data_IF_673005432337
#
_entry.id   IF_673005432337
#
_cell.length_a   1.000
_cell.length_b   1.000
_cell.length_c   1.000
_cell.angle_alpha   90.00
_cell.angle_beta   90.00
_cell.angle_gamma   90.00
#
_symmetry.space_group_name_H-M   'P 1'
#
loop_
_entity.id
_entity.type
_entity.pdbx_description
1 polymer ?
#
# COMPACT_ATOMS: atom_id res chain seq x y z
N UNK A 1 21.89 -24.38 3.04
CA UNK A 1 20.89 -25.75 2.54
C UNK A 1 20.00 -25.32 1.52
N UNK A 2 19.85 -26.23 0.61
CA UNK A 2 18.84 -25.69 -0.59
C UNK A 2 17.56 -25.45 -0.05
N UNK A 3 16.74 -24.36 -0.17
CA UNK A 3 15.49 -24.10 0.42
C UNK A 3 14.74 -25.66 0.08
N UNK A 4 14.20 -26.17 1.00
CA UNK A 4 12.59 -27.00 1.41
C UNK A 4 11.92 -25.48 1.43
N UNK A 5 11.47 -25.08 0.07
CA UNK A 5 10.02 -24.41 0.00
C UNK A 5 9.06 -25.12 0.81
N UNK A 6 8.63 -24.86 1.97
CA UNK A 6 7.95 -25.84 2.80
C UNK A 6 6.46 -25.00 2.12
N UNK A 7 5.51 -26.05 1.32
CA UNK A 7 4.43 -25.72 0.82
C UNK A 7 3.80 -24.48 1.73
N UNK A 8 3.19 -23.37 1.33
CA UNK A 8 2.50 -22.53 2.48
C UNK A 8 1.73 -23.81 3.57
N UNK A 9 1.56 -23.57 4.70
CA UNK A 9 1.01 -24.23 5.35
C UNK A 9 -0.62 -24.07 5.28
N UNK A 10 -1.57 -24.85 5.17
CA UNK A 10 -3.12 -25.06 4.96
C UNK A 10 -3.55 -24.05 5.78
N UNK A 11 -3.16 -23.63 6.91
CA UNK A 11 -3.81 -22.60 7.89
C UNK A 11 -3.43 -21.11 7.20
N UNK A 12 -4.58 -20.62 7.33
CA UNK A 12 -5.63 -19.62 7.12
C UNK A 12 -5.26 -18.80 8.32
N UNK A 13 -4.79 -17.39 7.80
CA UNK A 13 -4.38 -16.88 8.54
C UNK A 13 -5.56 -15.71 8.99
N UNK A 14 -5.77 -16.15 10.61
CA UNK A 14 -7.00 -15.37 10.87
C UNK A 14 -7.51 -13.32 10.24
N UNK A 15 -8.77 -13.37 9.60
CA UNK A 15 -8.96 -11.90 8.71
C UNK A 15 -9.28 -11.40 9.93
N UNK A 16 -9.15 -10.14 10.32
CA UNK A 16 -9.92 -8.81 11.01
C UNK A 16 -10.55 -8.06 9.57
N UNK A 17 -11.83 -7.77 10.36
CA UNK A 17 -13.06 -7.01 8.80
C UNK A 17 -12.10 -5.72 8.91
N UNK A 18 -11.54 -5.41 7.71
CA UNK A 18 -11.17 -3.94 7.44
C UNK A 18 -11.89 -2.78 7.84
N UNK A 19 -11.48 -1.98 8.73
CA UNK A 19 -12.04 -0.83 9.07
C UNK A 19 -12.11 0.15 8.15
N UNK A 20 -10.79 0.68 7.33
CA UNK A 20 -10.41 1.72 6.25
C UNK A 20 -9.71 1.43 5.07
N UNK A 21 -10.48 1.90 3.96
CA UNK A 21 -9.98 1.50 2.92
C UNK A 21 -9.46 2.83 2.16
N UNK A 22 -8.43 2.56 1.58
CA UNK A 22 -7.69 4.10 0.77
C UNK A 22 -8.29 3.81 -0.60
N UNK A 23 -8.48 5.40 -0.37
CA UNK A 23 -9.10 6.15 -1.72
C UNK A 23 -8.61 5.51 -3.01
N UNK A 24 -7.28 5.82 -3.11
CA UNK A 24 -6.32 4.96 -4.40
C UNK A 24 -6.82 4.19 -4.78
N UNK A 25 -6.70 3.16 -5.78
CA UNK A 25 -6.52 1.72 -6.32
C UNK A 25 -5.12 1.62 -6.82
N UNK A 26 -3.99 0.67 -6.20
CA UNK A 26 -2.94 0.88 -6.10
C UNK A 26 -2.84 -0.71 -6.69
N UNK A 27 -1.90 -0.92 -7.42
CA UNK A 27 -1.39 -2.03 -8.11
C UNK A 27 -0.89 -2.67 -7.14
N UNK A 28 -1.19 -4.25 -6.90
CA UNK A 28 -0.82 -4.94 -5.14
C UNK A 28 -0.78 -4.88 -4.23
N UNK A 29 -1.93 -4.01 -3.89
CA UNK A 29 -2.84 -3.18 -2.94
C UNK A 29 -2.64 -4.45 -1.59
N UNK A 30 -1.93 -4.26 -0.69
CA UNK A 30 -1.12 -5.56 0.34
C UNK A 30 -2.03 -5.32 1.51
N UNK A 31 -3.15 -4.64 1.64
CA UNK A 31 -4.27 -4.69 2.56
C UNK A 31 -4.15 -5.97 3.29
N UNK A 32 -4.14 -7.02 2.84
CA UNK A 32 -4.28 -8.69 2.71
C UNK A 32 -2.71 -8.58 4.05
N UNK A 33 -1.71 -7.90 3.53
CA UNK A 33 -0.49 -8.34 4.64
C UNK A 33 -0.47 -7.39 6.01
N UNK A 34 -1.66 -6.35 5.92
CA UNK A 34 -2.00 -6.00 7.13
C UNK A 34 -2.17 -6.68 8.18
N UNK A 35 -3.05 -7.49 8.35
CA UNK A 35 -2.97 -8.67 9.24
C UNK A 35 -1.94 -9.54 9.27
N UNK A 36 -0.94 -9.59 8.55
CA UNK A 36 -0.02 -10.80 8.85
C UNK A 36 0.99 -9.77 9.53
N UNK A 37 1.31 -8.72 9.11
CA UNK A 37 1.71 -7.36 10.02
C UNK A 37 1.85 -7.20 11.33
N UNK A 38 0.63 -7.00 11.46
CA UNK A 38 -0.41 -7.15 12.99
C UNK A 38 0.49 -8.38 13.67
N UNK A 39 0.40 -9.86 13.23
CA UNK A 39 0.26 -11.34 14.24
C UNK A 39 2.28 -11.08 13.94
N UNK A 40 2.77 -10.29 13.32
CA UNK A 40 4.36 -10.33 13.27
C UNK A 40 4.72 -9.34 14.70
N UNK A 41 4.05 -7.93 14.58
CA UNK A 41 4.11 -7.02 15.80
C UNK A 41 4.01 -7.81 17.14
N UNK A 42 2.52 -8.75 17.45
CA UNK A 42 2.58 -9.05 18.51
C UNK A 42 3.41 -10.38 18.75
N UNK A 43 3.86 -11.25 18.05
CA UNK A 43 5.08 -12.51 18.11
C UNK A 43 5.90 -11.86 18.67
N UNK A 44 6.60 -10.69 17.67
CA UNK A 44 7.84 -9.96 18.18
C UNK A 44 7.55 -8.81 19.81
N UNK A 45 6.75 -9.12 20.38
CA UNK A 45 6.10 -8.11 21.28
C UNK A 45 6.04 -6.54 21.30
N UNK A 46 6.40 -6.59 19.74
CA UNK A 46 6.41 -4.47 19.60
C UNK A 46 5.36 -3.81 19.22
N UNK A 47 5.27 -2.80 19.89
CA UNK A 47 4.31 -1.35 19.88
C UNK A 47 5.04 -0.49 19.45
N UNK A 48 5.06 -0.27 17.89
CA UNK A 48 5.68 1.06 17.19
C UNK A 48 4.86 2.10 18.01
N UNK A 49 5.50 3.15 18.13
CA UNK A 49 5.18 4.45 18.08
C UNK A 49 4.68 4.56 16.67
N UNK A 50 5.61 5.06 15.84
CA UNK A 50 5.57 5.50 14.84
C UNK A 50 5.97 4.18 13.93
N UNK A 51 4.84 4.29 12.73
CA UNK A 51 4.67 3.04 11.43
C UNK A 51 5.23 3.95 10.13
N UNK A 52 6.18 3.75 9.42
CA UNK A 52 6.51 4.14 8.43
C UNK A 52 6.79 3.46 7.25
N UNK A 53 6.05 4.23 6.14
CA UNK A 53 5.83 3.50 4.58
C UNK A 53 6.83 4.07 3.90
N UNK A 54 8.14 4.22 3.68
CA UNK A 54 8.80 4.52 2.52
C UNK A 54 8.40 4.55 1.19
N UNK A 55 7.74 3.85 1.18
CA UNK A 55 6.91 3.19 -0.83
C UNK A 55 5.69 3.27 0.15
N UNK A 56 4.73 4.81 0.40
CA UNK A 56 3.52 4.81 0.94
C UNK A 56 2.44 4.47 0.33
N UNK A 57 2.33 4.94 -1.37
CA UNK A 57 1.95 4.42 -2.74
C UNK A 57 0.29 4.58 -2.25
N UNK A 58 -0.31 3.23 -2.03
CA UNK A 58 -1.94 3.50 -1.78
C UNK A 58 -2.02 3.12 -0.37
N UNK A 59 -1.04 3.81 0.79
CA UNK A 59 -1.25 3.83 2.33
C UNK A 59 -2.07 2.60 3.09
N UNK A 60 -2.15 1.84 2.34
CA UNK A 60 -3.83 0.45 2.87
C UNK A 60 -3.28 -0.22 4.24
N UNK A 61 -1.79 -0.20 4.43
CA UNK A 61 -1.54 -0.81 5.37
C UNK A 61 -1.41 0.01 6.77
N UNK A 62 -0.68 1.25 6.46
CA UNK A 62 -0.49 2.49 7.35
C UNK A 62 -1.62 3.06 7.81
N UNK A 63 -2.73 3.56 6.88
CA UNK A 63 -4.31 3.62 7.22
C UNK A 63 -4.62 2.57 8.13
N UNK A 64 -4.47 1.16 7.81
CA UNK A 64 -5.18 0.32 8.81
C UNK A 64 -4.52 0.01 10.01
N UNK A 65 -3.51 0.31 10.03
CA UNK A 65 -2.82 -0.19 11.46
C UNK A 65 -3.27 1.12 12.47
N UNK A 66 -3.03 2.15 11.80
CA UNK A 66 -3.45 3.38 12.65
C UNK A 66 -4.95 3.52 12.73
N UNK A 67 -5.94 3.35 12.38
CA UNK A 67 -7.54 3.09 12.46
C UNK A 67 -7.73 2.05 13.49
N UNK A 68 -6.93 0.82 13.54
CA UNK A 68 -7.47 -0.19 14.08
C UNK A 68 -6.42 0.37 15.63
N UNK A 69 -5.57 1.56 15.95
CA UNK A 69 -4.95 1.71 17.13
C UNK A 69 -3.87 0.94 17.22
N UNK A 70 -3.36 0.23 16.14
CA UNK A 70 -2.19 -0.36 16.55
C UNK A 70 -1.22 0.27 16.51
N UNK A 71 -0.38 1.59 16.25
CA UNK A 71 0.44 2.48 16.05
C UNK A 71 -0.38 3.84 16.64
N UNK A 72 1.02 4.55 16.94
CA UNK A 72 0.22 6.14 17.48
C UNK A 72 0.40 6.58 16.28
N UNK A 73 1.24 7.00 15.46
CA UNK A 73 1.22 7.35 14.39
C UNK A 73 1.96 6.73 13.30
N UNK A 74 1.64 7.41 11.92
CA UNK A 74 2.28 6.92 10.99
C UNK A 74 3.30 8.09 9.47
N UNK A 75 4.18 7.53 9.31
CA UNK A 75 5.01 8.27 8.70
C UNK A 75 5.08 8.57 6.92
N UNK A 76 4.91 8.91 5.91
CA UNK A 76 4.46 8.43 4.58
C UNK A 76 5.50 9.26 4.05
N UNK A 77 6.19 8.52 3.26
CA UNK A 77 7.48 8.94 1.78
C UNK A 77 6.76 8.19 0.51
N UNK A 78 6.76 9.32 -0.39
CA UNK A 78 6.43 8.65 -1.90
C UNK A 78 7.08 9.51 -2.86
N UNK A 79 8.13 8.91 -3.52
CA UNK A 79 8.71 9.33 -4.78
C UNK A 79 7.67 10.43 -6.09
N UNK A 80 6.58 10.02 -6.06
CA UNK A 80 5.64 10.45 -7.03
C UNK A 80 4.78 11.08 -6.38
N UNK A 81 5.46 12.51 -7.11
CA UNK A 81 5.07 14.05 -6.66
C UNK A 81 3.00 14.00 -7.12
N UNK A 82 2.61 13.08 -7.74
CA UNK A 82 1.15 13.37 -7.35
C UNK A 82 0.58 12.13 -6.44
N UNK A 83 1.01 11.16 -6.26
CA UNK A 83 0.67 10.51 -4.73
C UNK A 83 0.93 11.31 -3.44
N UNK A 84 2.08 11.54 -3.63
CA UNK A 84 2.52 12.72 -2.67
C UNK A 84 1.55 13.86 -2.42
N UNK A 85 1.10 14.73 -3.06
CA UNK A 85 0.69 15.94 -2.92
C UNK A 85 -1.05 15.03 -2.97
N UNK A 86 -1.60 14.43 -3.08
CA UNK A 86 -2.74 13.27 -2.59
C UNK A 86 -2.52 13.24 -1.42
N UNK A 87 -1.64 12.66 -0.64
CA UNK A 87 -1.62 12.12 0.77
C UNK A 87 -1.32 13.87 1.94
N UNK A 88 -0.28 14.66 1.23
CA UNK A 88 -0.54 15.95 1.91
C UNK A 88 -2.16 16.87 1.90
N UNK A 89 -2.74 16.88 0.98
CA UNK A 89 -3.70 17.71 0.65
C UNK A 89 -5.29 16.48 1.40
N UNK A 90 -5.11 15.13 1.85
CA UNK A 90 -5.61 14.56 2.17
C UNK A 90 -5.77 14.73 4.07
N UNK A 91 -4.45 14.92 4.38
CA UNK A 91 -4.39 15.17 5.31
C UNK A 91 -3.72 16.53 6.29
N UNK A 92 -4.13 17.29 5.71
CA UNK A 92 -3.71 18.76 6.07
C UNK A 92 -5.48 19.69 5.82
N UNK A 93 -5.90 21.00 6.44
CA UNK A 93 -6.49 21.59 6.38
C UNK A 93 -7.44 21.96 4.49
N UNK A 94 -6.92 21.33 3.99
CA UNK A 94 -7.38 21.37 2.43
C UNK A 94 -8.35 20.41 1.70
N UNK A 95 -8.35 18.86 2.58
CA UNK A 95 -9.17 18.09 2.26
C UNK A 95 -10.53 18.87 2.04
N UNK A 96 -11.27 19.58 2.34
CA UNK A 96 -12.17 20.22 2.46
C UNK A 96 -12.54 20.25 0.86
N UNK A 97 -11.73 21.33 0.63
CA UNK A 97 -11.36 21.56 -1.03
C UNK A 97 -11.40 20.34 -1.93
N UNK A 98 -10.28 19.46 -1.83
CA UNK A 98 -10.46 18.42 -2.89
C UNK A 98 -11.69 17.36 -2.44
N UNK A 99 -12.66 17.23 -1.24
CA UNK A 99 -14.03 16.94 -1.34
C UNK A 99 -15.27 17.98 -2.25
N UNK A 100 -15.01 18.85 -2.19
CA UNK A 100 -15.48 19.72 -3.26
C UNK A 100 -15.43 19.44 -4.45
N UNK A 101 -14.48 19.56 -5.32
CA UNK A 101 -13.89 19.02 -6.51
C UNK A 101 -14.48 17.80 -7.20
N UNK A 102 -14.58 16.82 -5.76
CA UNK A 102 -14.52 15.43 -6.04
C UNK A 102 -15.80 15.16 -6.25
N UNK A 103 -16.27 16.14 -6.04
CA UNK A 103 -18.22 15.94 -5.85
C UNK A 103 -18.55 16.37 -7.35
N UNK A 104 -18.27 17.72 -7.40
CA UNK A 104 -18.70 18.15 -8.87
C UNK A 104 -17.27 17.93 -10.08
N UNK A 105 -16.43 18.00 -10.17
CA UNK A 105 -15.37 17.62 -11.35
C UNK A 105 -16.29 16.90 -12.35
N UNK A 106 -16.11 16.98 -13.99
CA UNK A 106 -16.68 16.52 -14.85
C UNK A 106 -15.82 15.04 -14.77
N UNK A 107 -16.13 14.02 -15.45
CA UNK A 107 -15.47 12.61 -15.17
C UNK A 107 -15.34 12.07 -16.81
N UNK A 108 -14.58 12.87 -17.60
CA UNK A 108 -14.39 13.02 -18.99
C UNK A 108 -13.45 12.65 -19.86
N UNK A 109 -13.21 12.23 -20.95
CA UNK A 109 -12.04 11.96 -21.52
C UNK A 109 -11.24 13.28 -21.46
N UNK A 110 -11.70 14.04 -21.97
CA UNK A 110 -11.09 15.51 -22.19
C UNK A 110 -10.27 15.87 -21.05
N UNK A 111 -11.19 15.79 -19.63
CA UNK A 111 -10.35 15.86 -18.54
C UNK A 111 -9.23 15.00 -17.87
N UNK A 112 -9.16 13.77 -18.56
CA UNK A 112 -8.17 12.89 -18.23
C UNK A 112 -6.73 12.92 -18.96
N UNK A 113 -7.46 13.64 -20.75
CA UNK A 113 -6.37 13.81 -21.27
C UNK A 113 -5.38 14.97 -21.04
N UNK A 114 -5.95 16.15 -20.39
CA UNK A 114 -5.20 17.83 -19.67
C UNK A 114 -4.61 17.19 -18.32
N UNK A 115 -5.15 15.97 -17.64
CA UNK A 115 -4.20 15.91 -16.71
C UNK A 115 -2.99 14.45 -17.23
N UNK A 116 -3.63 13.86 -18.19
CA UNK A 116 -2.15 13.01 -19.08
C UNK A 116 -1.14 13.85 -18.97
N UNK A 117 -0.92 15.44 -19.65
CA UNK A 117 -0.47 16.21 -20.78
C UNK A 117 0.64 17.23 -20.15
N UNK A 118 -0.72 17.56 -18.84
CA UNK A 118 0.13 18.25 -17.57
C UNK A 118 0.06 18.19 -16.38
N UNK A 119 1.10 18.06 -15.86
CA UNK A 119 0.77 17.59 -14.34
C UNK A 119 0.49 19.34 -13.85
N UNK A 120 -0.16 19.13 -12.73
CA UNK A 120 -0.32 20.73 -12.22
C UNK A 120 0.37 21.29 -11.44
N UNK A 121 0.92 22.52 -11.28
CA UNK A 121 2.00 22.23 -9.95
C UNK A 121 2.05 22.65 -8.90
N UNK A 122 0.52 23.63 -8.83
CA UNK A 122 -0.51 23.98 -7.59
C UNK A 122 -0.58 22.18 -6.66
N UNK A 123 -0.33 22.52 -5.14
CA UNK A 123 -0.43 21.28 -4.51
C UNK A 123 -1.97 20.43 -4.50
N UNK A 124 -2.57 21.03 -4.64
CA UNK A 124 -4.43 20.86 -4.10
C UNK A 124 -4.71 20.03 -5.63
N UNK A 125 -4.19 21.00 -6.72
CA UNK A 125 -4.61 20.56 -8.22
C UNK A 125 -3.95 19.18 -8.49
N UNK A 126 -3.09 19.21 -8.07
CA UNK A 126 -2.16 17.92 -8.23
C UNK A 126 -2.43 16.55 -6.93
N UNK A 127 -3.21 17.00 -6.08
CA UNK A 127 -4.17 16.06 -5.43
C UNK A 127 -5.18 15.30 -5.76
N UNK A 128 -6.06 16.76 -6.67
CA UNK A 128 -7.12 16.05 -7.43
C UNK A 128 -7.00 15.43 -8.69
N UNK A 129 -5.75 15.89 -9.69
CA UNK A 129 -5.32 15.23 -10.54
C UNK A 129 -4.69 13.51 -10.65
N UNK A 130 -4.09 13.61 -9.38
CA UNK A 130 -3.80 12.20 -8.66
C UNK A 130 -5.07 11.16 -8.36
N UNK A 131 -6.22 11.81 -7.99
CA UNK A 131 -7.39 10.68 -7.63
C UNK A 131 -7.77 10.80 -8.96
N UNK A 132 -7.85 11.39 -9.81
CA UNK A 132 -8.39 11.57 -10.78
C UNK A 132 -8.16 10.32 -12.29
N UNK A 133 -6.62 10.56 -12.27
CA UNK A 133 -6.39 9.66 -12.95
C UNK A 133 -5.92 8.63 -12.15
N UNK A 134 -5.97 8.24 -11.06
CA UNK A 134 -6.05 7.07 -10.57
C UNK A 134 -7.22 5.89 -10.81
N UNK A 135 -8.07 6.72 -10.90
CA UNK A 135 -9.90 6.31 -10.46
C UNK A 135 -10.26 5.73 -12.24
N UNK A 136 -9.70 6.85 -12.97
CA UNK A 136 -10.12 6.66 -14.37
C UNK A 136 -8.96 6.09 -15.53
N UNK A 137 -8.30 6.20 -14.86
CA UNK A 137 -6.66 4.90 -15.49
C UNK A 137 -6.89 3.40 -15.44
N UNK A 138 -6.80 2.49 -16.82
CA UNK A 138 -6.39 1.47 -16.62
C UNK A 138 -6.09 0.70 -15.47
N UNK A 139 -5.94 0.05 -14.36
CA UNK A 139 -6.24 -0.74 -13.27
C UNK A 139 -5.20 0.79 -12.24
N UNK A 140 -5.74 2.04 -12.59
CA UNK A 140 -5.44 2.91 -11.87
C UNK A 140 -4.04 3.16 -11.55
N UNK A 141 -3.16 2.82 -12.65
CA UNK A 141 -2.21 2.91 -13.05
C UNK A 141 -1.88 4.36 -13.80
N UNK A 142 -0.92 5.24 -12.94
CA UNK A 142 -0.56 6.80 -13.49
C UNK A 142 0.72 6.93 -14.63
N UNK A 143 1.11 5.78 -15.22
CA UNK A 143 2.12 6.16 -15.83
C UNK A 143 2.11 6.26 -17.10
N UNK A 144 2.99 7.08 -17.77
CA UNK A 144 2.90 7.80 -18.77
C UNK A 144 1.76 6.88 -20.35
N UNK A 145 2.85 5.37 -20.12
CA UNK A 145 1.92 4.47 -21.40
C UNK A 145 0.44 3.93 -21.08
N UNK A 146 -0.17 4.05 -20.02
CA UNK A 146 -1.36 3.75 -19.43
C UNK A 146 -2.61 4.70 -19.96
N UNK A 147 -3.57 4.21 -20.68
CA UNK A 147 -4.48 5.04 -21.17
C UNK A 147 -5.80 4.97 -20.15
N UNK A 148 -6.69 5.41 -20.40
CA UNK A 148 -7.66 5.72 -19.75
C UNK A 148 -8.53 4.30 -19.75
N UNK A 149 -9.92 4.01 -18.40
CA UNK A 149 -10.39 2.76 -18.06
C UNK A 149 -11.23 3.11 -19.69
N UNK A 150 -11.63 1.86 -20.02
CA UNK A 150 -12.00 1.84 -21.15
C UNK A 150 -11.91 2.11 -22.32
N UNK A 151 -10.62 2.47 -22.67
CA UNK A 151 -10.01 2.69 -23.69
C UNK A 151 -10.09 4.19 -24.16
N UNK A 152 -9.53 4.45 -25.15
CA UNK A 152 -9.48 6.27 -26.00
C UNK A 152 -11.14 5.94 -26.58
N UNK A 153 -11.35 5.12 -27.47
CA UNK A 153 -12.34 5.22 -28.13
C UNK A 153 -14.09 5.13 -27.32
N UNK A 154 -13.57 4.53 -25.98
CA UNK A 154 -14.99 4.32 -24.87
C UNK A 154 -15.88 3.38 -25.24
N UNK A 155 -15.39 2.75 -26.51
CA UNK A 155 -16.74 1.38 -26.33
C UNK A 155 -16.92 0.11 -25.85
N UNK A 156 -15.84 -0.20 -24.43
CA UNK A 156 -15.92 -1.02 -23.56
C UNK A 156 -17.07 -0.95 -22.66
N UNK A 157 -17.33 -2.10 -22.07
CA UNK A 157 -18.25 -2.31 -21.04
C UNK A 157 -18.41 -1.50 -19.84
N UNK A 158 -17.09 -1.04 -19.61
CA UNK A 158 -16.15 -0.15 -18.77
C UNK A 158 -15.85 1.78 -18.75
N UNK A 159 -16.77 2.72 -19.09
CA UNK A 159 -16.85 3.69 -19.21
C UNK A 159 -15.72 4.61 -18.14
N UNK A 160 -15.22 5.52 -18.56
CA UNK A 160 -14.31 6.22 -17.77
C UNK A 160 -14.64 6.50 -16.44
N UNK A 161 -15.85 6.69 -16.03
CA UNK A 161 -16.32 6.95 -14.44
C UNK A 161 -16.82 5.79 -14.17
N UNK A 162 -16.65 4.60 -14.62
CA UNK A 162 -17.50 3.73 -13.75
C UNK A 162 -16.86 3.63 -12.52
N UNK A 163 -15.44 3.38 -12.08
CA UNK A 163 -14.42 3.73 -11.13
C UNK A 163 -14.43 4.85 -10.50
N UNK A 164 -15.34 5.89 -10.40
CA UNK A 164 -15.19 6.99 -9.65
C UNK A 164 -16.87 7.16 -9.17
N UNK A 165 -16.89 6.22 -7.98
CA UNK A 165 -18.44 6.22 -7.57
C UNK A 165 -17.96 7.39 -6.19
N UNK A 166 -18.20 8.94 -6.72
CA UNK A 166 -17.88 10.32 -5.75
C UNK A 166 -18.19 10.15 -4.07
N UNK A 167 -19.55 9.50 -3.75
CA UNK A 167 -20.02 9.50 -2.61
C UNK A 167 -18.69 8.47 -1.55
N UNK A 168 -18.93 7.23 -2.33
CA UNK A 168 -17.76 6.69 -1.74
C UNK A 168 -16.23 7.00 -1.95
N UNK A 169 -15.47 7.55 -2.67
CA UNK A 169 -14.44 7.94 -2.65
C UNK A 169 -14.22 9.29 -1.34
N UNK A 170 -15.62 10.13 -1.53
CA UNK A 170 -15.54 11.47 -0.51
C UNK A 170 -15.79 10.48 1.10
N UNK A 171 -16.18 9.59 0.98
CA UNK A 171 -16.60 8.54 2.57
C UNK A 171 -14.91 8.16 2.90
N UNK A 172 -13.89 7.82 1.49
CA UNK A 172 -12.99 7.40 2.05
C UNK A 172 -11.84 8.67 1.66
N UNK A 173 -12.14 9.39 1.41
CA UNK A 173 -11.12 10.76 2.48
C UNK A 173 -11.41 11.24 3.16
N UNK A 174 -13.05 11.86 3.60
CA UNK A 174 -13.19 11.80 5.23
C UNK A 174 -12.93 10.63 6.08
N UNK A 175 -12.64 9.28 5.85
CA UNK A 175 -12.00 8.35 7.04
C UNK A 175 -10.65 8.79 7.11
N UNK A 176 -9.92 9.03 5.91
CA UNK A 176 -8.48 8.73 5.99
C UNK A 176 -8.36 10.25 6.81
N UNK A 177 -8.90 10.97 6.46
CA UNK A 177 -8.87 12.73 6.91
C UNK A 177 -8.90 12.54 8.57
N UNK A 178 -10.07 11.86 9.09
CA UNK A 178 -10.58 11.88 10.53
C UNK A 178 -9.00 11.34 11.32
N UNK A 179 -8.04 10.53 10.62
CA UNK A 179 -6.60 9.85 11.05
C UNK A 179 -5.73 11.03 11.16
N UNK A 180 -5.65 12.41 10.43
CA UNK A 180 -4.65 13.33 9.80
C UNK A 180 -3.77 13.77 11.18
N UNK A 181 -4.05 13.60 12.82
CA UNK A 181 -3.65 14.39 13.75
C UNK A 181 -2.30 13.22 14.54
N UNK A 182 -2.61 11.96 13.91
CA UNK A 182 -1.46 11.08 13.81
C UNK A 182 -0.87 10.74 12.77
N UNK A 183 -1.09 11.60 11.83
CA UNK A 183 -0.30 11.80 10.57
C UNK A 183 1.38 12.77 10.89
N UNK A 184 2.67 12.26 11.21
CA UNK A 184 3.41 12.77 11.83
C UNK A 184 3.68 13.70 10.22
N UNK A 185 4.09 12.90 9.48
CA UNK A 185 4.47 13.57 7.98
C UNK A 185 4.04 12.81 6.85
N UNK A 186 4.13 13.49 5.62
CA UNK A 186 3.96 13.15 4.09
C UNK A 186 4.71 13.86 3.66
N UNK A 187 6.33 12.77 2.82
CA UNK A 187 6.96 13.80 2.29
C UNK A 187 7.03 13.03 0.76
N UNK A 188 7.32 13.84 -0.25
CA UNK A 188 7.79 13.75 -1.55
C UNK A 188 9.38 13.73 -1.43
N UNK A 189 10.13 12.63 -1.40
CA UNK A 189 11.37 12.46 -1.25
C UNK A 189 12.13 10.84 -2.01
N UNK A 190 13.13 11.37 -1.70
CA UNK A 190 13.87 9.40 -2.69
C UNK A 190 13.53 8.86 -0.58
N UNK A 191 13.54 7.77 -0.81
CA UNK A 191 13.20 6.87 0.82
C UNK A 191 14.53 6.82 1.01
N UNK A 192 15.53 6.94 0.66
CA UNK A 192 17.44 6.95 1.39
C UNK A 192 17.40 8.08 2.19
N UNK A 193 16.75 9.11 1.13
CA UNK A 193 16.93 10.32 1.86
C UNK A 193 15.90 10.25 3.34
N UNK A 194 14.64 10.09 3.43
CA UNK A 194 13.58 9.93 4.09
C UNK A 194 13.97 9.14 4.83
N UNK A 195 14.60 8.32 5.08
CA UNK A 195 15.60 7.28 6.01
C UNK A 195 16.36 7.94 6.84
N UNK A 196 17.20 8.43 6.20
CA UNK A 196 18.52 9.58 6.42
C UNK A 196 17.74 10.52 7.20
N UNK A 197 16.86 10.76 6.99
CA UNK A 197 16.29 12.37 7.74
C UNK A 197 15.37 11.70 9.05
N UNK A 198 14.89 10.58 8.79
CA UNK A 198 14.08 10.29 10.40
C UNK A 198 15.61 9.59 11.15
N UNK A 199 16.35 9.03 10.81
CA UNK A 199 17.62 8.58 11.72
C UNK A 199 17.79 9.85 12.63
N UNK A 200 18.02 11.07 11.66
CA UNK A 200 18.81 12.40 12.11
C UNK A 200 17.63 13.06 13.11
N UNK A 201 16.37 12.89 12.76
CA UNK A 201 15.09 13.39 13.78
C UNK A 201 15.33 12.59 15.14
N UNK A 202 15.26 11.12 14.78
CA UNK A 202 15.47 10.42 16.03
C UNK A 202 16.68 10.35 17.09
N UNK A 203 17.55 10.91 16.53
CA UNK A 203 19.26 11.31 16.71
C UNK A 203 18.76 12.57 17.89
N UNK A 204 17.83 13.61 17.40
CA UNK A 204 17.72 14.73 18.18
C UNK A 204 16.21 14.66 18.78
N UNK A 205 16.15 12.95 19.23
CA UNK A 205 14.78 13.14 19.87
C UNK A 205 13.10 13.60 19.42
N UNK A 206 13.58 14.09 18.21
CA UNK A 206 12.17 14.52 17.22
C UNK A 206 11.52 14.07 16.38
N UNK A 207 11.40 12.77 16.67
CA UNK A 207 11.00 11.37 16.81
C UNK A 207 11.08 9.96 17.30
N UNK A 208 9.96 9.37 17.83
CA UNK A 208 9.89 8.31 18.70
C UNK A 208 11.21 7.51 18.31
N UNK A 209 11.73 6.78 18.98
CA UNK A 209 12.73 5.93 18.67
C UNK A 209 12.36 4.50 18.68
N UNK A 210 11.06 4.05 19.07
CA UNK A 210 10.49 3.15 18.52
C UNK A 210 9.55 2.83 17.23
N UNK A 211 10.43 3.32 16.56
CA UNK A 211 10.05 3.03 14.54
C UNK A 211 9.63 1.69 13.83
N UNK A 212 8.74 1.14 13.26
CA UNK A 212 8.43 0.46 12.84
C UNK A 212 8.49 0.60 11.06
N UNK A 213 9.37 0.03 10.29
CA UNK A 213 9.30 -0.01 8.65
C UNK A 213 8.55 -0.73 7.97
N UNK A 214 7.78 -0.55 7.37
CA UNK A 214 6.95 -1.50 6.35
C UNK A 214 7.36 -0.81 4.80
N UNK A 215 8.21 -2.28 4.19
CA UNK A 215 8.93 -1.86 3.01
C UNK A 215 8.30 -2.42 2.00
N UNK A 216 7.62 -1.90 0.91
CA UNK A 216 6.96 -2.10 -0.22
C UNK A 216 7.66 -1.68 -1.42
N UNK A 217 9.01 -1.95 -1.70
CA UNK A 217 9.69 -1.13 -2.68
C UNK A 217 9.07 -1.38 -4.37
N UNK A 218 8.92 -0.78 -5.45
CA UNK A 218 8.51 -1.20 -6.69
C UNK A 218 9.17 -2.53 -6.81
N UNK A 219 8.23 -3.61 -7.46
CA UNK A 219 8.85 -5.00 -7.93
C UNK A 219 9.81 -5.36 -9.06
N UNK A 220 10.67 -6.11 -9.30
CA UNK A 220 11.29 -6.67 -10.57
C UNK A 220 10.38 -6.69 -11.72
N UNK A 221 9.38 -7.35 -11.47
CA UNK A 221 8.29 -7.87 -12.67
C UNK A 221 7.61 -6.97 -13.16
N UNK A 222 7.66 -6.32 -14.61
CA UNK A 222 7.01 -5.37 -14.69
C UNK A 222 6.67 -4.16 -14.45
N UNK A 223 7.55 -3.74 -13.56
CA UNK A 223 7.83 -2.29 -13.24
C UNK A 223 8.08 -1.50 -13.56
N UNK A 224 8.55 -1.03 -15.02
CA UNK A 224 8.70 -0.16 -16.05
C UNK A 224 6.72 -0.28 -16.53
N UNK A 225 5.60 -0.68 -16.54
CA UNK A 225 4.60 -0.99 -16.66
C UNK A 225 4.03 -0.01 -15.35
N UNK A 226 4.38 -0.77 -14.15
CA UNK A 226 3.29 -0.05 -12.85
C UNK A 226 3.14 0.84 -12.18
N UNK A 227 4.82 1.39 -12.59
CA UNK A 227 5.31 2.77 -11.77
C UNK A 227 5.84 3.70 -12.35
N UNK A 228 5.65 4.78 -12.30
CA UNK A 228 6.37 6.06 -12.75
C UNK A 228 7.42 6.10 -12.23
N UNK A 229 8.00 5.80 -11.58
CA UNK A 229 9.44 5.81 -10.54
C UNK A 229 9.59 4.00 -10.10
N UNK A 230 10.50 3.45 -10.69
CA UNK A 230 10.41 2.08 -10.96
C UNK A 230 12.13 1.76 -10.37
N UNK A 231 12.58 0.98 -10.05
CA UNK A 231 13.42 0.72 -9.30
C UNK A 231 14.49 -0.25 -10.43
N UNK A 232 16.13 -0.02 -10.74
CA UNK A 232 16.40 -0.74 -11.78
C UNK A 232 17.33 -1.75 -10.46
N UNK A 233 18.31 -3.03 -11.26
CA UNK A 233 18.92 -3.85 -10.03
C UNK A 233 19.80 -2.88 -8.88
N UNK A 234 20.22 -2.09 -9.43
CA UNK A 234 21.15 -1.13 -8.34
C UNK A 234 20.44 -0.47 -7.35
N UNK A 235 18.80 0.20 -7.69
CA UNK A 235 18.30 0.78 -6.71
C UNK A 235 17.88 -0.31 -5.34
N UNK A 236 17.47 -1.87 -6.18
CA UNK A 236 17.24 -2.58 -5.43
C UNK A 236 18.27 -3.28 -4.19
N UNK A 237 19.83 -3.79 -4.96
CA UNK A 237 21.07 -4.02 -4.24
C UNK A 237 20.97 -2.58 -2.98
N UNK A 238 20.77 -1.23 -3.14
CA UNK A 238 20.70 0.40 -2.27
C UNK A 238 20.40 -0.47 -1.65
N UNK A 239 18.86 -0.61 -1.59
CA UNK A 239 17.81 -0.95 -0.50
C UNK A 239 18.43 -1.91 0.37
N UNK A 240 18.71 -3.01 -0.51
CA UNK A 240 19.19 -4.31 0.99
C UNK A 240 20.36 -3.69 1.41
N UNK A 241 21.65 -3.26 0.74
CA UNK A 241 22.57 -3.02 2.33
C UNK A 241 22.37 -1.56 2.67
N UNK A 242 21.11 -1.09 2.62
CA UNK A 242 20.41 -0.26 3.83
C UNK A 242 19.71 -0.81 4.85
N UNK A 243 18.67 -1.26 4.75
CA UNK A 243 18.00 -2.67 5.65
C UNK A 243 18.66 -3.47 6.04
N UNK A 244 19.83 -4.02 5.64
CA UNK A 244 21.01 -4.57 6.42
C UNK A 244 21.67 -3.91 7.45
N UNK A 245 21.55 -2.53 7.45
CA UNK A 245 22.72 -1.86 8.44
C UNK A 245 21.75 -1.45 9.27
N UNK A 246 20.44 -1.81 9.15
CA UNK A 246 19.04 -0.67 9.93
C UNK A 246 18.91 -2.02 11.73
N UNK A 247 18.83 -0.77 12.49
CA UNK A 247 18.85 -1.41 13.79
C UNK A 247 17.36 -1.18 13.81
N UNK A 248 16.70 -0.27 13.78
CA UNK A 248 15.01 -0.20 13.76
C UNK A 248 14.41 -1.39 13.20
N UNK A 249 13.15 -1.49 13.31
CA UNK A 249 12.40 -2.71 13.30
C UNK A 249 11.78 -2.90 11.92
N UNK A 250 12.53 -3.67 11.15
CA UNK A 250 11.63 -3.35 9.65
C UNK A 250 10.76 -4.89 9.37
N UNK A 251 9.79 -4.73 8.50
CA UNK A 251 9.47 -5.70 6.91
C UNK A 251 9.30 -5.23 6.12
N UNK A 252 9.96 -6.39 4.67
CA UNK A 252 9.73 -5.30 3.23
C UNK A 252 8.93 -7.16 2.75
N UNK A 253 8.17 -6.58 2.45
CA UNK A 253 7.05 -7.19 0.84
C UNK A 253 7.88 -7.48 -0.95
N UNK A 254 7.87 -8.75 -1.44
CA UNK A 254 8.67 -8.36 -2.55
C UNK A 254 8.01 -9.40 -3.45
N UNK A 255 8.03 -9.30 -4.58
CA UNK A 255 7.32 -10.20 -5.61
C UNK A 255 8.69 -11.87 -5.44
N UNK A 256 8.07 -12.76 -5.58
CA UNK A 256 8.67 -13.87 -5.93
C UNK A 256 9.78 -13.76 -7.00
N UNK A 257 11.26 -13.84 -7.12
CA UNK A 257 12.49 -13.50 -7.69
C UNK A 257 14.02 -14.54 -7.26
N UNK A 258 14.16 -14.58 -7.90
CA UNK A 258 15.68 -15.71 -7.60
C UNK A 258 16.50 -14.55 -7.60
N UNK A 259 16.45 -13.32 -7.98
CA UNK A 259 17.65 -12.20 -7.45
C UNK A 259 17.39 -11.93 -5.98
N UNK A 260 16.16 -11.48 -6.23
CA UNK A 260 15.94 -10.78 -4.32
C UNK A 260 15.97 -11.99 -3.26
N UNK A 261 16.01 -13.27 -4.12
CA UNK A 261 16.16 -14.17 -2.58
C UNK A 261 17.18 -14.46 -2.18
N UNK A 262 18.31 -14.50 -3.81
CA UNK A 262 20.02 -14.16 -3.41
C UNK A 262 20.21 -12.92 -2.82
N UNK A 263 19.66 -11.87 -3.01
CA UNK A 263 19.84 -10.39 -2.37
C UNK A 263 19.86 -10.80 -0.83
N UNK A 264 18.93 -11.19 -0.12
CA UNK A 264 18.30 -11.31 1.25
C UNK A 264 18.92 -12.46 1.77
N UNK A 265 19.82 -13.66 1.31
CA UNK A 265 20.34 -14.72 1.65
C UNK A 265 20.19 -15.00 3.20
N UNK A 266 20.89 -13.84 4.09
CA UNK A 266 21.11 -13.99 5.33
C UNK A 266 20.15 -13.19 5.91
N UNK A 267 18.85 -12.50 5.29
CA UNK A 267 18.20 -12.39 6.22
C UNK A 267 16.96 -13.34 6.91
N UNK A 268 16.10 -13.27 7.84
CA UNK A 268 15.42 -13.92 8.04
C UNK A 268 13.96 -13.64 6.54
N UNK A 269 12.75 -14.75 6.14
CA UNK A 269 12.27 -14.86 5.24
C UNK A 269 11.19 -15.57 5.84
N UNK A 270 9.92 -15.04 4.98
CA UNK A 270 8.65 -16.22 4.62
C UNK A 270 7.97 -15.91 3.13
N UNK A 271 7.32 -17.13 2.74
CA UNK A 271 7.09 -17.00 1.62
C UNK A 271 5.30 -16.85 2.11
N UNK A 272 4.77 -15.67 1.49
CA UNK A 272 2.59 -15.32 1.68
C UNK A 272 2.03 -15.59 0.72
N UNK A 273 0.98 -16.37 0.49
CA UNK A 273 -0.26 -16.38 -0.39
C UNK A 273 -1.32 -15.13 -0.54
N UNK A 274 -1.01 -14.24 -1.44
CA UNK A 274 -2.21 -13.25 -1.61
C UNK A 274 -3.03 -13.68 -2.46
N UNK A 275 -4.64 -13.09 -2.73
CA UNK A 275 -5.03 -12.94 -3.45
C UNK A 275 -5.22 -11.93 -4.42
N UNK A 276 -5.02 -11.88 -5.62
CA UNK A 276 -4.62 -10.60 -6.04
C UNK A 276 -6.36 -10.56 -7.30
N UNK A 277 -7.12 -9.88 -7.52
CA UNK A 277 -8.13 -8.96 -8.56
C UNK A 277 -7.60 -9.44 -10.65
N UNK A 278 -7.81 -10.02 -10.87
CA UNK A 278 -7.33 -10.09 -12.10
C UNK A 278 -8.43 -8.63 -12.88
N UNK A 279 -7.90 -7.87 -14.07
CA UNK A 279 -8.70 -7.07 -14.72
C UNK A 279 -9.11 -7.83 -16.13
N UNK A 280 -9.21 -9.55 -16.19
CA UNK A 280 -9.83 -9.80 -16.99
C UNK A 280 -11.01 -11.00 -16.83
N UNK A 281 -11.62 -10.12 -16.21
CA UNK A 281 -12.91 -11.35 -15.38
C UNK A 281 -12.99 -12.93 -14.79
N UNK A 282 -11.56 -13.43 -15.60
CA UNK A 282 -11.23 -14.54 -14.70
C UNK A 282 -11.38 -15.17 -13.10
N UNK A 283 -11.68 -14.32 -12.34
CA UNK A 283 -11.79 -14.12 -11.02
C UNK A 283 -10.35 -13.32 -10.16
N UNK A 284 -10.29 -14.09 -9.26
CA UNK A 284 -8.39 -14.29 -8.29
C UNK A 284 -7.95 -14.60 -8.97
N UNK A 285 -6.22 -14.48 -8.56
CA UNK A 285 -5.69 -15.37 -8.80
C UNK A 285 -4.62 -15.27 -7.47
N UNK A 286 -4.27 -16.34 -7.16
CA UNK A 286 -3.26 -16.67 -6.06
C UNK A 286 -1.99 -16.47 -6.60
N UNK A 287 -1.09 -15.14 -5.97
CA UNK A 287 0.21 -15.09 -6.33
C UNK A 287 0.87 -15.52 -4.80
N UNK A 288 2.19 -15.53 -4.80
CA UNK A 288 2.99 -15.53 -3.88
C UNK A 288 3.77 -14.41 -3.84
N UNK A 289 4.25 -13.57 -2.23
CA UNK A 289 5.01 -12.83 -1.81
C UNK A 289 6.00 -13.35 -1.00
N UNK A 290 7.41 -12.57 -1.24
CA UNK A 290 8.71 -13.00 -0.03
C UNK A 290 8.56 -11.95 1.25
N UNK A 291 7.93 -12.50 2.29
CA UNK A 291 8.77 -11.28 3.44
C UNK A 291 10.02 -11.37 3.67
N UNK A 292 10.60 -10.19 4.25
CA UNK A 292 11.81 -10.16 4.48
C UNK A 292 12.46 -9.57 5.69
N UNK A 293 12.44 -9.79 6.98
CA UNK A 293 12.77 -8.95 8.01
C UNK A 293 14.12 -9.01 8.90
N UNK A 294 14.14 -8.27 9.78
CA UNK A 294 15.31 -8.29 10.83
C UNK A 294 14.76 -8.79 12.44
N UNK A 295 13.52 -9.32 11.88
CA UNK A 295 12.97 -9.89 13.11
C UNK A 295 13.11 -11.35 13.03
N UNK A 296 13.16 -11.72 14.61
CA UNK A 296 13.71 -13.35 14.49
C UNK A 296 11.45 -14.16 14.39
N UNK A 297 10.89 -13.35 14.95
CA UNK A 297 9.47 -14.33 14.56
C UNK A 297 8.17 -13.62 13.42
N UNK A 298 7.83 -14.63 12.66
CA UNK A 298 6.89 -14.44 11.82
C UNK A 298 6.07 -15.24 11.81
N UNK A 299 4.69 -14.72 11.69
CA UNK A 299 3.61 -15.94 11.51
C UNK A 299 4.00 -16.98 10.30
N UNK A 300 3.71 -18.06 11.24
CA UNK A 300 3.55 -19.89 10.63
C UNK A 300 2.35 -19.72 9.18
N UNK A 301 1.16 -19.31 9.78
CA UNK A 301 0.14 -18.84 8.76
C UNK A 301 0.63 -18.32 7.44
N UNK A 302 0.62 -18.51 6.54
CA UNK A 302 0.77 -17.85 5.08
C UNK A 302 0.00 -17.67 3.76
N UNK A 303 -0.88 -18.15 4.15
CA UNK A 303 -2.05 -17.69 3.60
C UNK A 303 -3.36 -17.07 4.07
N UNK A 304 -3.49 -15.86 3.19
CA UNK A 304 -4.03 -14.67 3.72
C UNK A 304 -5.40 -14.23 2.94
N UNK A 305 -5.84 -15.50 2.60
CA UNK A 305 -7.10 -16.04 2.14
C UNK A 305 -8.31 -16.80 2.31
N UNK A 306 -9.20 -16.34 2.11
CA UNK A 306 -9.94 -17.49 2.78
C UNK A 306 -10.84 -17.95 1.05
N UNK A 307 -11.66 -19.16 1.10
CA UNK A 307 -12.30 -19.35 -0.22
C UNK A 307 -13.69 -18.91 0.44
N UNK A 308 -14.70 -19.16 -0.45
CA UNK A 308 -16.10 -18.95 -0.27
C UNK A 308 -17.05 -19.54 0.53
N UNK A 309 -16.45 -21.02 0.14
CA UNK A 309 -16.79 -21.40 1.22
C UNK A 309 -16.43 -21.90 2.67
N UNK A 310 -15.15 -21.42 3.22
CA UNK A 310 -14.54 -21.10 4.56
C UNK A 310 -15.23 -19.76 5.01
N UNK A 311 -15.18 -19.07 4.29
CA UNK A 311 -16.01 -17.88 4.60
C UNK A 311 -17.40 -17.71 5.07
N UNK A 312 -18.34 -18.83 4.47
CA UNK A 312 -19.70 -19.38 4.83
C UNK A 312 -19.43 -19.86 6.05
N UNK A 313 -18.55 -20.92 6.25
CA UNK A 313 -18.39 -21.51 7.55
C UNK A 313 -18.01 -20.85 8.82
N UNK A 314 -16.58 -19.79 8.86
CA UNK A 314 -16.52 -18.80 9.57
C UNK A 314 -17.78 -18.36 10.01
N UNK A 315 -18.37 -17.40 9.20
CA UNK A 315 -19.73 -16.98 9.08
C UNK A 315 -20.99 -17.23 10.49
N UNK A 316 -21.13 -18.76 10.03
CA UNK A 316 -21.74 -19.71 10.51
C UNK A 316 -21.42 -19.97 12.46
N UNK A 317 -19.98 -19.91 11.98
CA UNK A 317 -19.81 -19.65 13.70
C UNK A 317 -20.08 -18.84 14.74
N UNK A 318 -19.44 -17.64 14.07
CA UNK A 318 -19.56 -16.01 14.67
C UNK A 318 -21.14 -16.25 15.06
N UNK A 319 -21.67 -16.71 14.05
CA UNK A 319 -23.44 -16.38 14.61
C UNK A 319 -24.16 -16.93 15.92
N UNK A 320 -23.55 -18.40 15.64
CA UNK A 320 -23.94 -19.24 16.73
C UNK A 320 -23.38 -18.55 18.21
N UNK A 321 -22.32 -18.34 18.21
CA UNK A 321 -21.27 -17.78 19.70
C UNK A 321 -21.57 -16.53 19.79
N UNK A 322 -22.48 -15.60 18.90
CA UNK A 322 -23.69 -14.16 19.57
C UNK A 322 -24.87 -14.60 19.58
N UNK A 323 -25.47 -16.00 19.89
CA UNK A 323 -26.45 -16.17 20.39
C UNK A 323 -26.59 -17.31 22.02
N UNK A 324 -25.38 -17.46 22.28
CA UNK A 324 -24.86 -17.84 23.85
C UNK A 324 -24.47 -16.61 24.42
#
# INVERSE_FOLDING_TARGET
MPFDSELPTNKVLSRKSVSILSPLRYPGSKRRLASYIMQTLQLNHLQPRLFVEPFAGGASVALQLLQEGLVEGIGLIERDPLVAAFWKVVFSKDAQWLIDQVATIPVTLEQWKIYKKTIPTDLKERALACLFLNRTSFSGIMTPKVGPIGGKSQLSAYPIDCRFPRQTLIKRILQAQSLRDRVLFVWNIHWKKGLQLITSMQSRESLPRDIFYYLDPPFINKADQLYTYWFRRQDHQDLCNYTSQMKDKWLLSYDVDSYVLELYEHHHQSCVELLYSTSSGAGSKSVREIIITNLPYLPSATRLWQTSHERKIAREIIRTKNHH
#
